data_IF_097859175591
#
_entry.id   IF_097859175591
#
_cell.length_a   1.000
_cell.length_b   1.000
_cell.length_c   1.000
_cell.angle_alpha   90.00
_cell.angle_beta   90.00
_cell.angle_gamma   90.00
#
_symmetry.space_group_name_H-M   'P 1'
#
loop_
_entity.id
_entity.type
_entity.pdbx_description
1 polymer ?
#
# COMPACT_ATOMS: atom_id res chain seq x y z
N UNK A 1 -16.91 47.92 -8.34
CA UNK A 1 -15.18 46.94 -9.33
C UNK A 1 -15.51 45.79 -9.46
N UNK A 2 -15.26 45.26 -10.76
CA UNK A 2 -15.38 44.03 -11.12
C UNK A 2 -13.82 43.24 -10.76
N UNK A 3 -14.34 42.28 -9.89
CA UNK A 3 -13.04 41.04 -9.97
C UNK A 3 -12.14 40.35 -10.98
N UNK A 4 -10.73 40.82 -11.23
CA UNK A 4 -10.39 39.85 -12.34
C UNK A 4 -10.71 38.16 -12.65
N UNK A 5 -11.59 37.81 -13.38
CA UNK A 5 -11.27 36.18 -13.46
C UNK A 5 -9.79 36.41 -14.16
N UNK A 6 -9.42 35.40 -13.16
CA UNK A 6 -8.36 34.88 -13.13
C UNK A 6 -8.07 33.93 -14.39
N UNK A 7 -7.74 34.04 -15.74
CA UNK A 7 -7.92 32.81 -16.49
C UNK A 7 -6.66 32.17 -16.96
N UNK A 8 -6.77 31.11 -16.01
CA UNK A 8 -5.38 29.99 -16.23
C UNK A 8 -5.20 30.45 -17.94
N UNK A 9 -3.75 30.09 -17.85
CA UNK A 9 -3.95 30.01 -19.60
C UNK A 9 -3.81 28.37 -19.42
N UNK A 10 -3.99 28.00 -20.43
CA UNK A 10 -3.45 26.48 -20.65
C UNK A 10 -2.42 26.25 -20.89
N UNK A 11 -1.64 25.80 -19.82
CA UNK A 11 -0.47 25.18 -19.92
C UNK A 11 -0.63 23.85 -20.73
N UNK A 12 0.06 23.67 -21.95
CA UNK A 12 0.04 23.00 -23.20
C UNK A 12 -0.21 21.76 -22.35
N UNK A 13 -1.21 21.22 -22.90
CA UNK A 13 -2.13 20.14 -21.82
C UNK A 13 -1.53 18.87 -21.99
N UNK A 14 -1.14 18.76 -22.54
CA UNK A 14 -0.57 17.14 -23.19
C UNK A 14 0.65 16.42 -21.58
N UNK A 15 1.33 16.98 -20.97
CA UNK A 15 2.28 16.70 -20.35
C UNK A 15 2.20 16.96 -19.20
N UNK A 16 1.42 17.80 -18.57
CA UNK A 16 0.81 18.44 -16.93
C UNK A 16 0.23 16.99 -16.38
N UNK A 17 -0.72 16.80 -16.72
CA UNK A 17 -1.57 15.61 -16.31
C UNK A 17 -0.11 14.39 -16.21
N UNK A 18 0.35 13.94 -16.64
CA UNK A 18 1.46 12.55 -16.63
C UNK A 18 2.10 13.02 -14.97
N UNK A 19 2.49 14.43 -15.23
CA UNK A 19 3.09 14.75 -13.63
C UNK A 19 2.27 14.71 -12.50
N UNK A 20 1.21 14.82 -12.80
CA UNK A 20 -0.13 15.03 -11.81
C UNK A 20 -0.55 13.56 -11.43
N UNK A 21 -0.09 12.96 -12.42
CA UNK A 21 -0.41 11.04 -11.98
C UNK A 21 0.61 10.58 -11.65
N UNK A 22 2.03 11.03 -12.16
CA UNK A 22 3.17 10.43 -11.21
C UNK A 22 3.04 10.62 -9.67
N UNK A 23 3.02 12.06 -9.69
CA UNK A 23 2.70 12.69 -8.07
C UNK A 23 1.92 11.61 -7.38
N UNK A 24 0.87 11.78 -7.78
CA UNK A 24 -0.95 10.44 -7.18
C UNK A 24 -0.03 9.60 -6.91
N UNK A 25 0.57 8.11 -7.81
CA UNK A 25 1.71 7.23 -7.42
C UNK A 25 2.06 6.93 -6.36
N UNK A 26 3.05 8.14 -6.22
CA UNK A 26 4.09 8.34 -5.31
C UNK A 26 3.32 8.57 -4.14
N UNK A 27 2.14 9.80 -3.92
CA UNK A 27 1.47 9.47 -2.44
C UNK A 27 0.45 8.76 -2.13
N UNK A 28 0.04 7.81 -3.44
CA UNK A 28 -0.74 6.26 -3.11
C UNK A 28 0.35 5.17 -2.52
N UNK A 29 1.64 5.24 -2.91
CA UNK A 29 2.77 4.43 -2.78
C UNK A 29 3.28 4.73 -0.96
N UNK A 30 3.44 6.23 -1.08
CA UNK A 30 4.15 6.89 0.61
C UNK A 30 2.74 6.51 1.72
N UNK A 31 1.37 6.56 1.15
CA UNK A 31 0.40 6.25 1.72
C UNK A 31 0.32 4.54 2.68
N UNK A 32 0.44 3.90 1.53
CA UNK A 32 0.29 2.23 1.92
C UNK A 32 1.21 2.24 2.80
N UNK A 33 0.60 1.80 4.35
CA UNK A 33 1.51 1.41 5.57
C UNK A 33 2.43 -0.13 4.94
N UNK A 34 3.56 -0.51 5.39
CA UNK A 34 4.32 -1.25 4.77
C UNK A 34 3.97 -2.84 5.33
N UNK A 35 3.91 -3.64 4.28
CA UNK A 35 3.22 -4.70 4.99
C UNK A 35 3.93 -5.70 6.25
N UNK A 36 3.15 -5.87 7.45
CA UNK A 36 4.04 -6.77 8.15
C UNK A 36 4.62 -7.64 7.96
N UNK A 37 5.73 -7.64 9.11
CA UNK A 37 6.62 -8.89 8.92
C UNK A 37 6.18 -10.45 8.87
N UNK A 38 6.45 -11.38 8.70
CA UNK A 38 6.28 -12.62 8.78
C UNK A 38 6.43 -12.83 10.07
N UNK A 39 7.20 -12.37 11.18
CA UNK A 39 7.85 -12.51 12.93
C UNK A 39 6.37 -11.89 13.26
N UNK A 40 5.69 -11.10 12.60
CA UNK A 40 4.90 -10.36 13.48
C UNK A 40 3.77 -10.20 12.87
N UNK A 41 3.31 -11.40 11.56
CA UNK A 41 2.70 -12.30 11.37
C UNK A 41 1.87 -13.25 12.49
N UNK A 42 3.14 -13.91 12.28
CA UNK A 42 3.08 -15.12 13.34
C UNK A 42 2.64 -15.02 14.91
N UNK A 43 3.10 -14.10 15.16
CA UNK A 43 2.78 -13.46 16.97
C UNK A 43 1.59 -13.11 16.80
N UNK A 44 0.65 -12.16 15.34
CA UNK A 44 -0.67 -12.12 15.89
C UNK A 44 -1.41 -13.30 15.61
N UNK A 45 -1.04 -14.41 14.81
CA UNK A 45 -1.96 -15.38 14.80
C UNK A 45 -1.66 -16.31 16.60
N UNK A 46 -0.91 -16.22 16.88
CA UNK A 46 -0.54 -16.65 18.40
C UNK A 46 -1.61 -16.21 19.14
N UNK A 47 -1.44 -14.69 19.68
CA UNK A 47 -2.25 -14.13 20.25
C UNK A 47 -3.62 -13.85 20.17
N UNK A 48 -4.28 -14.35 18.17
CA UNK A 48 -5.56 -14.57 18.22
C UNK A 48 -5.88 -15.78 18.64
N UNK A 49 -5.28 -16.75 18.39
CA UNK A 49 -5.68 -18.66 19.13
C UNK A 49 -4.56 -19.31 19.73
N UNK A 50 -4.25 -18.74 21.07
CA UNK A 50 -3.07 -19.24 21.64
C UNK A 50 -3.13 -21.19 21.80
N UNK A 51 -1.44 -21.08 21.61
CA UNK A 51 -1.56 -22.98 21.35
C UNK A 51 -2.42 -23.49 19.86
N UNK A 52 -3.28 -22.93 19.24
CA UNK A 52 -4.09 -23.44 18.33
C UNK A 52 -3.62 -24.48 17.24
N UNK A 53 -2.45 -23.89 17.15
CA UNK A 53 -1.51 -24.39 15.95
C UNK A 53 0.04 -24.29 16.15
N UNK A 54 0.80 -26.06 15.54
CA UNK A 54 2.11 -26.10 15.94
C UNK A 54 3.08 -24.50 15.93
N UNK A 55 3.84 -24.43 16.00
CA UNK A 55 4.97 -23.19 15.54
C UNK A 55 5.31 -23.36 14.21
N UNK A 56 5.36 -24.53 13.59
CA UNK A 56 5.54 -24.36 12.45
C UNK A 56 4.82 -24.29 11.12
N UNK A 57 3.54 -24.33 11.47
CA UNK A 57 2.12 -24.28 10.84
C UNK A 57 2.00 -22.79 10.73
N UNK A 58 2.14 -21.88 12.10
CA UNK A 58 1.79 -20.78 12.10
C UNK A 58 3.09 -20.24 11.30
N UNK A 59 3.90 -20.17 11.23
CA UNK A 59 5.23 -19.90 10.64
C UNK A 59 5.13 -19.81 9.05
N UNK A 60 4.49 -21.12 8.15
CA UNK A 60 3.64 -21.09 6.77
C UNK A 60 3.07 -20.30 6.63
N UNK A 61 1.77 -20.28 7.73
CA UNK A 61 0.75 -19.31 7.05
C UNK A 61 1.24 -17.85 7.54
N UNK A 62 2.27 -17.40 7.83
CA UNK A 62 2.19 -15.94 8.34
C UNK A 62 3.62 -15.59 6.83
N UNK A 63 4.02 -16.76 6.29
CA UNK A 63 4.84 -16.38 5.50
C UNK A 63 3.73 -16.39 4.07
N UNK A 64 2.76 -17.43 4.20
CA UNK A 64 1.64 -16.68 2.77
C UNK A 64 0.97 -15.46 2.77
N UNK A 65 0.90 -14.99 4.36
CA UNK A 65 0.04 -13.88 4.67
C UNK A 65 1.00 -12.60 4.01
N UNK A 66 2.45 -12.54 4.42
CA UNK A 66 3.47 -11.73 4.40
C UNK A 66 3.74 -11.28 2.81
N UNK A 67 3.73 -12.88 1.71
CA UNK A 67 3.74 -12.83 0.16
C UNK A 67 2.43 -12.00 -0.07
N UNK A 68 1.15 -12.47 0.46
CA UNK A 68 -0.27 -11.69 -0.39
C UNK A 68 -0.54 -10.70 0.28
N UNK A 69 0.18 -9.89 1.56
CA UNK A 69 -0.32 -8.45 1.89
C UNK A 69 0.86 -7.38 1.07
N UNK A 70 2.07 -8.76 0.47
CA UNK A 70 3.00 -7.55 -0.03
C UNK A 70 3.15 -7.40 -1.08
N UNK A 71 1.60 -7.72 -1.87
CA UNK A 71 1.19 -7.53 -3.31
C UNK A 71 1.67 -8.65 -4.31
N UNK A 72 2.29 -9.60 -3.74
CA UNK A 72 2.95 -10.81 -4.38
C UNK A 72 1.61 -11.94 -5.04
N UNK A 73 1.14 -11.23 -5.57
CA UNK A 73 -0.08 -12.53 -5.86
C UNK A 73 0.60 -13.43 -6.59
N UNK A 74 0.31 -14.70 -5.74
CA UNK A 74 0.72 -15.64 -6.19
C UNK A 74 0.55 -16.20 -7.88
N UNK A 75 1.51 -16.87 -8.41
CA UNK A 75 0.67 -16.85 -9.94
C UNK A 75 -0.69 -17.75 -10.43
#
# INVERSE_FOLDING_TARGET
MPRPIVTAEPETGRASWHRDLAALERLLRASRAPAPSRERLAALIEAEAPGALPAATRDRLAARLAAYLGGETAP
#
